data_IF_270979240514
#
_entry.id   IF_270979240514
#
_cell.length_a   1.000
_cell.length_b   1.000
_cell.length_c   1.000
_cell.angle_alpha   90.00
_cell.angle_beta   90.00
_cell.angle_gamma   90.00
#
_symmetry.space_group_name_H-M   'P 1'
#
loop_
_entity.id
_entity.type
_entity.pdbx_description
1 polymer ?
#
# COMPACT_ATOMS: atom_id res chain seq x y z
N UNK A 1 -18.93 -14.21 -10.92
CA UNK A 1 -18.69 -12.46 -10.26
C UNK A 1 -17.99 -12.50 -8.96
N UNK A 2 -18.14 -12.63 -7.96
CA UNK A 2 -16.70 -12.91 -6.85
C UNK A 2 -15.39 -12.51 -7.07
N UNK A 3 -14.88 -13.65 -7.90
CA UNK A 3 -13.50 -14.11 -8.53
C UNK A 3 -13.12 -13.00 -9.07
N UNK A 4 -13.84 -11.93 -9.80
CA UNK A 4 -13.23 -10.69 -10.61
C UNK A 4 -13.28 -9.72 -9.56
N UNK A 5 -14.09 -9.34 -8.60
CA UNK A 5 -14.02 -8.53 -8.03
C UNK A 5 -12.74 -8.59 -6.76
N UNK A 6 -11.98 -9.98 -6.66
CA UNK A 6 -10.78 -10.52 -5.80
C UNK A 6 -9.88 -9.96 -7.03
N UNK A 7 -9.67 -10.18 -8.29
CA UNK A 7 -8.49 -9.62 -9.21
C UNK A 7 -8.83 -8.32 -9.14
N UNK A 8 -9.94 -7.57 -9.36
CA UNK A 8 -10.01 -6.43 -9.23
C UNK A 8 -9.47 -5.46 -8.03
N UNK A 9 -9.64 -6.01 -6.75
CA UNK A 9 -9.08 -5.37 -5.76
C UNK A 9 -7.62 -5.53 -5.07
N UNK A 10 -6.94 -7.38 -5.76
CA UNK A 10 -5.54 -7.50 -5.93
C UNK A 10 -4.85 -6.05 -6.90
N UNK A 11 -5.60 -6.37 -8.28
CA UNK A 11 -4.95 -4.94 -9.08
C UNK A 11 -4.62 -3.64 -8.44
N UNK A 12 -6.06 -3.31 -7.72
CA UNK A 12 -6.03 -2.36 -7.09
C UNK A 12 -4.79 -1.74 -6.07
N UNK A 13 -4.75 -3.06 -5.19
CA UNK A 13 -3.54 -3.04 -4.11
C UNK A 13 -2.02 -2.47 -4.64
N UNK A 14 -1.87 -4.01 -5.82
CA UNK A 14 -0.38 -3.69 -6.62
C UNK A 14 -0.18 -2.51 -7.28
N UNK A 15 -1.60 -1.90 -7.80
CA UNK A 15 -1.23 -0.65 -8.19
C UNK A 15 -1.32 0.53 -7.20
N UNK A 16 -1.66 0.54 -6.23
CA UNK A 16 -1.83 1.37 -5.05
C UNK A 16 0.33 1.74 -4.74
N UNK A 17 0.53 0.21 -4.35
CA UNK A 17 1.43 -0.50 -4.17
C UNK A 17 2.43 0.37 -4.37
N UNK A 18 2.70 0.17 -5.88
CA UNK A 18 3.37 0.64 -7.08
C UNK A 18 3.62 1.53 -7.19
N UNK A 19 2.06 2.45 -7.02
CA UNK A 19 2.33 3.59 -7.43
C UNK A 19 2.57 4.58 -6.50
N UNK A 20 2.58 4.07 -5.35
CA UNK A 20 3.50 4.46 -3.61
C UNK A 20 4.91 4.65 -3.97
N UNK A 21 5.47 3.42 -4.67
CA UNK A 21 6.84 3.21 -4.64
C UNK A 21 6.98 3.55 -5.80
N UNK A 22 7.09 4.24 -6.96
CA UNK A 22 7.43 4.58 -8.11
C UNK A 22 6.30 6.16 -8.66
N UNK A 23 5.65 6.61 -8.13
CA UNK A 23 4.44 7.38 -8.69
C UNK A 23 5.38 8.59 -8.76
N UNK A 24 6.18 9.05 -7.58
CA UNK A 24 7.21 9.82 -7.49
C UNK A 24 8.52 10.36 -8.74
N UNK A 25 8.44 9.40 -9.81
CA UNK A 25 9.25 9.57 -10.82
C UNK A 25 8.87 10.42 -11.86
N UNK A 26 7.43 10.33 -12.31
CA UNK A 26 7.03 11.02 -12.92
C UNK A 26 6.82 12.88 -12.48
N UNK A 27 7.17 13.87 -13.46
CA UNK A 27 6.68 15.24 -12.92
C UNK A 27 5.30 15.28 -12.66
N UNK A 28 4.47 14.96 -13.54
CA UNK A 28 2.90 15.17 -13.53
C UNK A 28 2.00 14.32 -12.41
N UNK A 29 2.51 12.99 -12.09
CA UNK A 29 1.83 12.40 -11.18
C UNK A 29 2.39 12.83 -9.41
N UNK A 30 3.36 13.27 -9.34
CA UNK A 30 4.04 14.08 -7.90
C UNK A 30 2.84 14.24 -7.73
N UNK A 31 1.81 15.39 -7.53
CA UNK A 31 0.60 15.43 -6.39
C UNK A 31 -0.42 14.57 -6.78
N UNK A 32 -0.30 13.25 -7.62
CA UNK A 32 -1.28 12.19 -7.34
C UNK A 32 -0.63 11.67 -6.26
N UNK A 33 0.80 11.43 -6.50
CA UNK A 33 1.78 10.39 -5.57
C UNK A 33 1.69 11.07 -4.09
N UNK A 34 1.51 12.22 -3.88
CA UNK A 34 1.44 12.93 -2.57
C UNK A 34 -0.21 12.85 -1.81
N UNK A 35 -0.93 12.73 -2.98
CA UNK A 35 -2.41 12.57 -1.94
C UNK A 35 -2.42 10.94 -2.23
N UNK A 36 -2.00 10.15 -2.70
CA UNK A 36 -1.55 8.52 -2.16
C UNK A 36 -0.71 8.24 -0.73
N UNK A 37 0.22 8.78 -0.58
CA UNK A 37 0.83 8.78 0.28
C UNK A 37 0.25 9.07 1.50
N UNK A 38 -0.41 10.46 1.32
CA UNK A 38 -1.43 11.24 2.63
C UNK A 38 -2.71 10.28 2.71
N UNK A 39 -3.33 9.99 1.93
CA UNK A 39 -4.01 8.58 2.19
C UNK A 39 -3.98 7.39 2.50
N UNK A 40 -2.80 7.13 2.51
CA UNK A 40 -2.34 5.18 3.15
C UNK A 40 -1.77 5.91 4.64
N UNK A 41 -0.95 7.11 4.72
CA UNK A 41 -0.81 7.59 5.58
C UNK A 41 -1.69 7.74 6.59
N UNK A 42 -2.84 8.15 6.24
CA UNK A 42 -4.04 8.53 7.15
C UNK A 42 -4.93 7.85 7.49
N UNK A 43 -4.79 6.47 6.56
CA UNK A 43 -5.28 4.72 6.95
C UNK A 43 -4.60 4.49 7.90
N UNK A 44 -3.34 4.04 7.32
CA UNK A 44 -2.52 3.59 8.68
C UNK A 44 -2.55 4.63 10.29
N UNK A 45 -2.33 5.58 10.35
CA UNK A 45 -2.50 6.65 11.68
C UNK A 45 -4.26 6.47 12.24
N UNK A 46 -4.79 6.84 11.33
CA UNK A 46 -6.47 6.79 11.59
C UNK A 46 -7.11 5.25 11.89
N UNK A 47 -7.26 4.99 11.03
CA UNK A 47 -7.58 3.57 10.84
C UNK A 47 -6.50 2.61 11.43
N UNK A 48 -5.36 2.53 11.24
CA UNK A 48 -4.45 1.10 12.11
C UNK A 48 -4.65 1.86 13.49
N UNK A 49 -4.78 2.85 13.95
CA UNK A 49 -4.93 3.02 15.74
C UNK A 49 -6.29 1.84 16.16
N UNK A 50 -7.63 1.06 15.00
CA UNK A 50 -8.10 0.13 15.72
C UNK A 50 -8.09 -0.86 15.09
N UNK A 51 -7.46 -1.12 13.76
CA UNK A 51 -8.14 -2.13 12.66
C UNK A 51 -6.42 -2.82 12.95
N UNK A 52 -4.69 -2.06 13.19
CA UNK A 52 -3.61 -2.51 13.61
C UNK A 52 -3.04 -2.37 12.41
N UNK A 53 -1.79 -1.94 12.91
CA UNK A 53 -0.40 -1.14 11.72
C UNK A 53 -0.30 -1.64 10.24
N UNK A 54 -0.40 -0.66 9.53
CA UNK A 54 -0.31 -1.29 8.16
C UNK A 54 -2.24 -1.19 7.56
N UNK A 55 -2.96 -1.10 8.09
CA UNK A 55 -4.43 -1.26 7.54
C UNK A 55 -4.68 -0.21 6.80
N UNK A 56 -5.17 -0.55 5.47
CA UNK A 56 -5.91 -0.50 4.42
C UNK A 56 -7.74 -0.90 4.21
N UNK A 57 -8.53 0.30 3.78
CA UNK A 57 -9.77 0.20 4.11
C UNK A 57 -10.27 -0.94 2.61
N UNK A 58 -9.24 -0.80 1.48
CA UNK A 58 -9.27 -2.18 0.85
C UNK A 58 -9.64 -3.16 1.10
N UNK A 59 -8.84 -3.17 1.86
CA UNK A 59 -8.49 -4.32 2.44
C UNK A 59 -9.48 -5.39 3.09
N UNK A 60 -10.57 -4.52 3.99
CA UNK A 60 -11.69 -5.11 4.26
C UNK A 60 -12.83 -5.78 3.49
N UNK A 61 -12.80 -4.57 2.18
CA UNK A 61 -13.57 -4.66 1.14
C UNK A 61 -13.32 -6.04 0.33
N UNK A 62 -11.98 -5.99 0.29
CA UNK A 62 -11.30 -7.17 -0.19
C UNK A 62 -11.80 -8.72 0.89
N UNK A 63 -11.52 -8.88 2.24
CA UNK A 63 -11.88 -9.83 2.63
C UNK A 63 -13.44 -9.94 2.57
N UNK A 64 -14.05 -9.11 2.80
CA UNK A 64 -15.47 -9.44 2.53
C UNK A 64 -16.17 -10.44 1.59
N UNK A 65 -14.96 -10.11 0.15
CA UNK A 65 -15.33 -10.89 -1.01
C UNK A 65 -14.67 -12.35 -0.50
N UNK A 66 -13.15 -12.43 -0.30
CA UNK A 66 -12.63 -13.57 0.21
C UNK A 66 -13.56 -14.07 1.31
N UNK A 67 -13.98 -13.38 1.87
CA UNK A 67 -14.81 -14.58 3.29
C UNK A 67 -15.95 -15.13 2.66
N UNK A 68 -16.71 -14.28 1.45
CA UNK A 68 -18.09 -15.02 0.48
C UNK A 68 -17.57 -16.08 -0.48
N UNK A 69 -16.07 -16.32 -0.92
CA UNK A 69 -16.04 -17.05 -1.61
C UNK A 69 -15.21 -18.17 -0.58
N UNK A 70 -15.79 -18.47 0.53
CA UNK A 70 -15.04 -18.86 1.51
C UNK A 70 -13.48 -19.10 2.55
N UNK A 71 -12.70 -18.32 2.00
CA UNK A 71 -11.16 -18.10 2.56
C UNK A 71 -11.46 -18.09 4.20
N UNK A 72 -10.87 -18.29 5.14
CA UNK A 72 -10.77 -18.06 6.52
C UNK A 72 -9.60 -17.86 6.79
N UNK A 73 -9.57 -16.85 7.65
CA UNK A 73 -7.93 -16.60 8.90
C UNK A 73 -7.29 -15.61 7.64
N UNK A 74 -7.93 -14.87 7.15
CA UNK A 74 -7.03 -13.84 6.09
C UNK A 74 -6.34 -12.93 7.49
N UNK A 75 -5.21 -12.26 7.40
CA UNK A 75 -4.30 -11.83 7.61
C UNK A 75 -4.88 -10.00 8.00
N UNK A 76 -4.42 -9.36 8.81
CA UNK A 76 -4.74 -7.82 9.07
C UNK A 76 -4.25 -7.11 8.06
N UNK A 77 -3.24 -7.43 7.14
CA UNK A 77 -2.72 -6.68 5.77
C UNK A 77 -2.57 -7.84 4.95
N UNK A 78 -2.92 -7.08 3.66
CA UNK A 78 -3.12 -7.60 2.41
C UNK A 78 -1.45 -7.48 1.76
N UNK A 79 -0.80 -7.27 2.18
CA UNK A 79 0.77 -7.52 2.18
C UNK A 79 1.01 -8.51 3.15
N UNK A 80 0.79 -8.89 4.05
CA UNK A 80 0.85 -10.16 4.74
C UNK A 80 0.17 -11.16 3.68
N UNK A 81 -0.64 -11.40 3.26
CA UNK A 81 -1.19 -12.10 2.58
C UNK A 81 -0.84 -12.45 1.45
N UNK A 82 -0.30 -11.59 0.42
CA UNK A 82 0.35 -11.82 -0.72
C UNK A 82 2.00 -12.19 -0.23
N UNK A 83 2.64 -12.01 0.45
CA UNK A 83 4.02 -12.23 0.82
C UNK A 83 3.91 -14.07 1.27
N UNK A 84 2.85 -13.95 2.50
CA UNK A 84 2.70 -15.28 2.44
C UNK A 84 1.82 -16.55 1.54
N UNK A 85 1.17 -15.93 0.64
CA UNK A 85 0.77 -16.69 -0.50
C UNK A 85 1.88 -16.50 -1.49
N UNK A 86 3.15 -15.60 -1.98
CA UNK A 86 4.00 -15.89 -2.79
C UNK A 86 5.05 -16.89 -2.31
N UNK A 87 5.43 -16.35 -0.95
CA UNK A 87 6.19 -17.26 -0.21
C UNK A 87 5.99 -18.89 0.55
N UNK A 88 4.87 -18.82 0.13
CA UNK A 88 3.88 -20.27 0.77
C UNK A 88 4.39 -21.11 1.99
N UNK A 89 4.33 -19.78 3.32
CA UNK A 89 5.00 -19.47 4.46
C UNK A 89 4.55 -18.54 5.11
N UNK A 90 4.15 -18.91 6.40
CA UNK A 90 3.47 -17.52 7.50
C UNK A 90 4.61 -16.98 7.78
N UNK A 91 4.58 -15.78 7.33
CA UNK A 91 5.69 -14.78 7.43
C UNK A 91 5.34 -13.73 8.63
N UNK A 92 6.40 -13.46 9.66
CA UNK A 92 5.54 -13.21 11.15
C UNK A 92 5.55 -11.36 10.37
N UNK A 93 3.62 -11.28 10.63
CA UNK A 93 3.45 -10.50 10.78
C UNK A 93 3.84 -8.47 10.56
N UNK A 94 4.42 -8.58 12.02
CA UNK A 94 5.88 -7.84 12.14
C UNK A 94 6.59 -7.14 11.31
N UNK A 95 7.36 -8.64 10.53
CA UNK A 95 7.92 -8.40 9.38
C UNK A 95 7.49 -7.50 8.46
N UNK A 96 6.45 -7.71 8.01
CA UNK A 96 5.86 -7.26 6.82
C UNK A 96 5.40 -6.10 7.08
N UNK A 97 5.35 -5.41 8.47
CA UNK A 97 4.54 -4.37 9.01
C UNK A 97 5.75 -3.13 8.76
N UNK A 98 6.86 -4.02 9.37
CA UNK A 98 8.07 -2.96 9.11
C UNK A 98 8.81 -3.01 7.82
N UNK A 99 8.67 -4.27 6.96
CA UNK A 99 9.22 -3.94 5.39
C UNK A 99 8.28 -2.93 4.82
N UNK A 100 6.86 -2.84 5.10
CA UNK A 100 6.17 -1.58 4.67
C UNK A 100 6.07 -0.48 4.98
N UNK A 101 6.28 -0.09 6.35
CA UNK A 101 6.67 0.76 6.61
C UNK A 101 7.96 1.76 6.22
N UNK A 102 8.86 0.69 6.14
CA UNK A 102 10.20 1.28 5.33
C UNK A 102 9.88 1.90 4.19
N UNK A 103 9.25 0.87 3.54
CA UNK A 103 8.59 1.12 2.21
C UNK A 103 8.30 2.80 1.43
N UNK A 104 7.17 3.21 2.62
CA UNK A 104 5.98 3.74 2.42
C UNK A 104 7.24 5.32 3.28
N UNK A 105 8.36 5.17 3.83
CA UNK A 105 9.01 6.10 4.51
C UNK A 105 10.21 6.37 3.49
N UNK A 106 10.64 5.70 2.67
CA UNK A 106 11.64 5.49 1.38
C UNK A 106 11.38 6.13 0.43
N UNK A 107 9.68 5.89 0.25
CA UNK A 107 9.01 6.77 -0.57
C UNK A 107 8.58 8.23 -0.54
N UNK A 108 8.27 8.30 1.13
CA UNK A 108 8.03 9.60 1.52
C UNK A 108 9.48 10.45 0.78
N UNK A 109 10.48 10.07 1.66
CA UNK A 109 12.00 10.84 1.29
C UNK A 109 12.31 10.51 0.06
N UNK A 110 12.15 9.66 -0.91
CA UNK A 110 12.08 10.28 -2.47
C UNK A 110 11.30 11.02 -2.91
N UNK A 111 10.17 11.32 -2.48
CA UNK A 111 9.05 12.18 -2.72
C UNK A 111 9.60 14.02 -2.60
N UNK A 112 9.95 13.85 -1.43
CA UNK A 112 10.54 14.88 -1.03
C UNK A 112 11.79 14.77 -1.79
N UNK A 113 12.88 14.31 -1.68
CA UNK A 113 13.44 14.57 -2.12
C UNK A 113 13.57 15.28 -3.77
N UNK A 114 12.99 14.56 -4.84
CA UNK A 114 13.06 14.96 -5.83
C UNK A 114 11.69 16.43 -5.87
N UNK A 115 11.09 16.44 -5.08
CA UNK A 115 10.32 17.79 -5.09
C UNK A 115 11.03 18.76 -4.66
N UNK A 116 11.91 18.59 -3.66
CA UNK A 116 12.59 19.82 -3.45
C UNK A 116 14.07 19.96 -3.81
N UNK A 117 14.74 18.96 -4.49
CA UNK A 117 15.91 18.79 -5.19
C UNK A 117 15.77 18.71 -6.64
N UNK A 118 15.15 18.23 -7.26
CA UNK A 118 14.87 18.91 -9.20
C UNK A 118 14.33 20.27 -9.37
N UNK A 119 13.61 20.94 -7.98
CA UNK A 119 13.07 21.87 -8.44
C UNK A 119 13.92 23.34 -8.78
N UNK A 120 15.40 22.79 -7.69
CA UNK A 120 16.68 23.79 -8.06
C UNK A 120 17.01 23.71 -9.78
N UNK A 121 16.80 22.76 -10.13
CA UNK A 121 17.69 22.90 -11.28
C UNK A 121 17.10 22.75 -12.72
N UNK A 122 15.36 23.29 -12.47
CA UNK A 122 14.79 24.08 -13.88
C UNK A 122 14.58 25.58 -13.27
N UNK A 123 15.33 26.07 -12.52
CA UNK A 123 15.19 27.52 -12.54
C UNK A 123 16.97 28.24 -12.89
N UNK A 124 17.87 27.57 -13.73
CA UNK A 124 19.42 28.09 -14.05
C UNK A 124 19.13 28.25 -15.65
#
# INVERSE_FOLDING_TARGET
>A
MLAFLDTVYTLAHLHLIGFNLFGWVWRRTRKAHLISLILTAASWFVLGAWYGWGYCPLTDWHWEVKEKLGERNLPASFIKYFADKLSGTDIPSRTVDVVTLVGLMAAIAASVFVNFFQLKRTKQ
#
